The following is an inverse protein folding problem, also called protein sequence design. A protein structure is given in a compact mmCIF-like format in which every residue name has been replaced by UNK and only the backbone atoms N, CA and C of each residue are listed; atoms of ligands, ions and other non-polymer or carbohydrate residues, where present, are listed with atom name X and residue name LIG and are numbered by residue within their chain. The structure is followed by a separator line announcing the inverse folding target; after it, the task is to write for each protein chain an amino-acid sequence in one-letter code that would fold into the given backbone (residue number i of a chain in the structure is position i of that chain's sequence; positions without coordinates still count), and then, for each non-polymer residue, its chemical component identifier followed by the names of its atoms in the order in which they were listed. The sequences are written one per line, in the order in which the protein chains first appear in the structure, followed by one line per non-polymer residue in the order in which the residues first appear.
data_IF_695009178808
#
_entry.id   IF_695009178808
#
_cell.length_a   1.000
_cell.length_b   1.000
_cell.length_c   1.000
_cell.angle_alpha   90.00
_cell.angle_beta   90.00
_cell.angle_gamma   90.00
#
_symmetry.space_group_name_H-M   'P 1'
#
loop_
_entity.id
_entity.type
_entity.pdbx_description
1 polymer ?
#
# COMPACT_ATOMS: atom_id res chain seq x y z
N UNK A 1 -17.48 19.71 37.84
CA UNK A 1 -16.23 19.85 37.40
C UNK A 1 -15.58 18.32 37.60
N UNK A 2 -15.53 17.90 39.41
CA UNK A 2 -14.96 16.86 39.54
C UNK A 2 -15.21 15.34 38.97
N UNK A 3 -16.59 15.62 38.84
CA UNK A 3 -17.16 14.22 37.78
C UNK A 3 -16.71 14.15 36.60
N UNK A 4 -16.52 15.52 35.58
CA UNK A 4 -16.12 15.95 34.36
C UNK A 4 -14.77 15.28 33.94
N UNK A 5 -13.79 16.01 35.49
CA UNK A 5 -12.35 15.37 35.49
C UNK A 5 -12.10 14.43 35.35
N UNK A 6 -12.88 13.69 36.36
CA UNK A 6 -13.02 11.75 36.48
C UNK A 6 -13.43 11.14 35.16
N UNK A 7 -14.46 11.36 34.64
CA UNK A 7 -14.53 11.08 33.29
C UNK A 7 -13.44 11.12 31.68
N UNK A 8 -13.02 11.96 31.95
CA UNK A 8 -11.76 12.33 31.27
C UNK A 8 -10.44 12.03 31.60
N UNK A 9 -10.20 11.03 32.92
CA UNK A 9 -9.18 10.92 33.17
C UNK A 9 -9.36 8.85 32.44
N UNK A 10 -10.74 8.57 33.37
CA UNK A 10 -11.38 7.67 32.15
C UNK A 10 -11.15 6.73 30.69
N UNK A 11 -11.80 8.48 30.06
CA UNK A 11 -11.53 8.15 28.76
C UNK A 11 -9.81 7.80 28.41
N UNK A 12 -9.14 8.80 28.89
CA UNK A 12 -7.69 8.72 28.59
C UNK A 12 -7.20 7.34 28.39
N UNK A 13 -7.88 6.73 29.92
CA UNK A 13 -7.45 5.24 30.13
C UNK A 13 -7.54 3.96 29.42
N UNK A 14 -9.13 4.30 28.73
CA UNK A 14 -9.93 3.80 27.74
C UNK A 14 -8.96 3.68 26.40
N UNK A 15 -8.72 5.16 26.26
CA UNK A 15 -8.14 4.99 24.69
C UNK A 15 -7.01 4.41 24.70
N UNK A 16 -6.13 4.71 25.38
CA UNK A 16 -4.39 3.89 26.12
C UNK A 16 -5.04 1.86 26.06
N UNK A 17 -5.83 1.82 26.10
CA UNK A 17 -6.28 0.46 26.26
C UNK A 17 -6.42 -0.44 24.90
N UNK A 18 -7.23 0.68 24.04
CA UNK A 18 -7.39 0.77 22.59
C UNK A 18 -5.78 0.76 22.03
N UNK A 19 -5.67 1.90 22.13
CA UNK A 19 -4.04 1.85 21.34
C UNK A 19 -3.23 0.53 21.46
N UNK A 20 -3.31 0.05 22.87
CA UNK A 20 -2.33 -1.14 22.73
C UNK A 20 -2.84 -2.31 21.98
N UNK A 21 -4.19 -2.53 22.28
CA UNK A 21 -5.18 -3.29 21.50
C UNK A 21 -4.67 -3.07 19.73
N UNK A 22 -4.73 -2.07 19.34
CA UNK A 22 -4.05 -1.82 17.87
C UNK A 22 -2.89 -1.95 17.31
N UNK A 23 -1.83 -1.83 18.39
CA UNK A 23 -0.77 -2.22 18.14
C UNK A 23 -0.67 -3.80 17.84
N UNK A 24 -1.38 -4.65 18.54
CA UNK A 24 -1.15 -6.37 17.90
C UNK A 24 -2.54 -6.88 17.17
N UNK A 25 -3.25 -5.89 16.98
CA UNK A 25 -4.79 -5.87 16.38
C UNK A 25 -4.28 -6.29 14.60
N UNK A 26 -2.99 -6.23 13.88
CA UNK A 26 -2.47 -5.88 12.55
C UNK A 26 -1.61 -7.10 12.55
N UNK A 27 -1.46 -8.01 13.71
CA UNK A 27 -0.86 -9.77 13.47
C UNK A 27 -2.05 -10.67 14.09
N UNK A 28 -3.43 -10.19 14.22
CA UNK A 28 -4.51 -10.86 14.76
C UNK A 28 -4.95 -11.39 13.34
N UNK A 29 -5.20 -12.40 12.07
CA UNK A 29 -5.88 -12.74 11.13
C UNK A 29 -7.36 -12.50 11.54
N UNK A 30 -7.59 -11.41 10.27
CA UNK A 30 -9.24 -11.51 10.17
C UNK A 30 -10.24 -12.91 10.48
N UNK A 31 -9.75 -13.82 10.15
CA UNK A 31 -10.95 -15.09 9.76
C UNK A 31 -10.69 -15.42 11.38
N UNK A 32 -10.06 -15.55 12.21
CA UNK A 32 -9.85 -15.47 13.30
C UNK A 32 -10.90 -14.69 14.62
N UNK A 33 -10.56 -13.30 13.94
CA UNK A 33 -11.03 -12.18 14.92
C UNK A 33 -11.21 -11.04 14.00
N UNK A 34 -12.62 -10.43 13.17
CA UNK A 34 -12.96 -9.69 12.53
C UNK A 34 -12.54 -8.21 13.05
N UNK A 35 -13.00 -8.54 14.54
CA UNK A 35 -12.65 -7.21 15.19
C UNK A 35 -11.46 -6.51 15.47
N UNK A 36 -10.45 -7.13 15.26
CA UNK A 36 -8.85 -7.06 15.63
C UNK A 36 -8.71 -5.61 13.86
N UNK A 37 -9.72 -6.64 12.70
CA UNK A 37 -9.13 -5.58 11.72
C UNK A 37 -9.86 -4.57 11.79
N UNK A 38 -11.05 -4.32 12.41
CA UNK A 38 -11.73 -2.86 12.15
C UNK A 38 -10.95 -1.99 13.20
N UNK A 39 -10.24 -2.48 14.74
CA UNK A 39 -9.48 -1.85 14.74
C UNK A 39 -8.47 -1.07 14.85
N UNK A 40 -7.72 -2.56 13.95
CA UNK A 40 -6.46 -1.83 12.95
C UNK A 40 -6.39 -0.80 12.24
N UNK A 41 -7.83 -0.56 11.58
CA UNK A 41 -7.95 0.55 10.59
C UNK A 41 -8.45 1.46 11.33
N UNK A 42 -8.54 1.51 12.76
CA UNK A 42 -8.83 3.03 13.81
C UNK A 42 -7.35 3.53 14.15
N UNK A 43 -6.69 2.88 13.80
CA UNK A 43 -4.93 3.40 14.44
C UNK A 43 -5.27 4.87 13.92
N UNK A 44 -5.33 5.77 12.65
CA UNK A 44 -4.93 7.16 12.35
C UNK A 44 -5.85 7.49 13.19
N UNK A 45 -7.30 7.09 13.85
CA UNK A 45 -8.54 8.02 14.39
C UNK A 45 -7.76 8.01 15.98
N UNK A 46 -6.81 6.45 16.32
CA UNK A 46 -6.28 6.75 17.82
C UNK A 46 -5.17 7.32 17.98
N UNK A 47 -4.41 7.95 16.99
CA UNK A 47 -3.37 8.21 16.91
C UNK A 47 -3.48 9.95 16.90
N UNK A 48 -4.59 10.27 16.34
CA UNK A 48 -5.22 11.87 16.53
C UNK A 48 -5.95 12.21 17.50
N UNK A 49 -6.68 11.17 18.37
CA UNK A 49 -7.41 11.36 19.78
C UNK A 49 -6.02 11.05 20.58
N UNK A 50 -5.21 10.32 21.04
CA UNK A 50 -4.17 10.35 21.71
C UNK A 50 -3.26 11.60 21.48
N UNK A 51 -3.19 12.60 20.39
CA UNK A 51 -2.92 14.17 19.68
C UNK A 51 -3.61 14.86 20.79
N UNK A 52 -4.24 15.07 21.09
CA UNK A 52 -5.56 15.80 21.24
C UNK A 52 -5.45 15.68 22.62
N UNK A 53 -5.45 14.41 23.46
CA UNK A 53 -5.74 13.66 24.60
C UNK A 53 -4.35 14.30 25.44
N UNK A 54 -3.33 14.63 24.93
CA UNK A 54 -1.74 14.85 25.23
C UNK A 54 -1.66 15.90 25.22
N UNK A 55 -2.12 16.96 24.16
CA UNK A 55 -2.32 18.70 23.89
C UNK A 55 -3.49 19.03 25.42
N UNK A 56 -4.25 18.29 25.48
CA UNK A 56 -5.15 18.98 26.37
C UNK A 56 -4.79 18.33 27.97
N UNK A 57 -3.70 17.16 28.30
CA UNK A 57 -3.53 17.26 29.73
C UNK A 57 -1.99 18.37 29.48
N UNK A 58 -1.37 18.12 28.79
CA UNK A 58 -0.10 19.25 28.70
C UNK A 58 -0.46 20.36 28.83
N UNK A 59 -1.59 21.42 28.56
CA UNK A 59 -1.97 22.89 28.71
C UNK A 59 -2.83 22.91 30.10
N UNK A 60 -3.19 21.76 30.45
CA UNK A 60 -3.61 21.44 32.37
C UNK A 60 -2.32 21.14 33.12
N UNK A 61 -0.84 21.50 33.01
CA UNK A 61 0.04 20.47 33.22
C UNK A 61 -0.48 19.29 34.52
N UNK A 62 -0.86 18.32 34.01
CA UNK A 62 -1.05 17.65 34.79
C UNK A 62 -0.43 15.94 34.33
N UNK A 63 0.02 15.79 34.76
CA UNK A 63 0.55 14.52 34.76
C UNK A 63 0.15 12.99 34.16
N UNK A 64 -1.41 13.67 33.97
CA UNK A 64 -1.97 12.67 33.11
C UNK A 64 -1.62 12.39 31.55
N UNK A 65 -0.65 13.39 31.27
CA UNK A 65 0.08 13.67 29.94
C UNK A 65 0.54 12.24 29.04
N UNK A 66 1.11 11.57 30.23
CA UNK A 66 1.93 10.23 29.85
C UNK A 66 0.61 9.24 29.39
N UNK A 67 0.05 8.91 29.76
CA UNK A 67 -0.75 7.58 29.11
C UNK A 67 -1.10 7.99 27.77
N UNK A 68 -1.51 8.89 26.93
CA UNK A 68 -1.87 9.43 25.87
C UNK A 68 -0.55 9.25 24.85
N UNK A 69 0.78 10.02 25.35
CA UNK A 69 1.87 9.92 25.18
C UNK A 69 2.40 8.32 25.26
N UNK A 70 2.04 7.74 25.67
CA UNK A 70 2.59 6.38 26.11
C UNK A 70 1.74 5.39 24.28
N UNK A 71 0.19 5.57 24.27
CA UNK A 71 -0.84 5.52 23.19
C UNK A 71 0.08 5.87 21.99
N UNK A 72 0.69 7.02 21.73
CA UNK A 72 1.49 7.61 20.76
C UNK A 72 2.45 6.19 20.34
N UNK A 73 3.74 6.19 21.85
CA UNK A 73 4.80 5.46 21.60
C UNK A 73 4.48 4.43 21.44
N UNK A 74 3.64 3.55 21.47
CA UNK A 74 3.11 2.16 21.32
C UNK A 74 2.31 1.86 19.55
N UNK A 75 1.96 2.70 19.21
CA UNK A 75 1.81 3.31 17.72
C UNK A 75 2.67 3.84 16.60
N UNK A 76 3.90 4.48 17.15
CA UNK A 76 4.93 5.20 16.61
C UNK A 76 5.17 4.13 15.28
N UNK A 77 5.31 3.01 15.02
CA UNK A 77 5.62 1.97 13.54
C UNK A 77 4.67 2.65 12.98
N UNK A 78 3.36 2.72 13.25
CA UNK A 78 2.20 3.11 12.73
C UNK A 78 2.73 4.49 11.92
N UNK A 79 2.96 5.44 13.06
CA UNK A 79 3.25 6.68 12.58
C UNK A 79 4.00 6.94 11.66
N UNK A 80 5.24 6.39 11.79
CA UNK A 80 6.11 6.12 10.79
C UNK A 80 5.86 5.74 9.76
N UNK A 81 4.79 4.73 9.42
CA UNK A 81 4.86 4.24 8.30
C UNK A 81 4.01 5.22 7.82
N UNK A 82 3.28 6.32 7.68
CA UNK A 82 2.58 7.51 7.22
C UNK A 82 2.93 8.77 6.94
N UNK A 83 4.21 8.94 7.87
CA UNK A 83 4.77 10.00 7.92
C UNK A 83 6.47 10.28 8.32
N UNK A 84 7.20 10.26 7.50
CA UNK A 84 8.44 10.26 7.50
C UNK A 84 9.43 11.56 7.43
N UNK A 85 10.35 11.84 8.78
CA UNK A 85 11.12 13.30 8.76
C UNK A 85 12.18 12.67 7.80
N UNK A 86 12.86 13.71 6.77
CA UNK A 86 13.77 13.18 5.76
C UNK A 86 15.00 12.98 6.91
N UNK A 87 15.96 11.78 6.15
CA UNK A 87 16.62 11.37 6.82
C UNK A 87 17.77 10.77 5.48
N UNK A 88 18.86 11.44 4.50
CA UNK A 88 19.60 10.58 3.78
C UNK A 88 20.51 10.27 4.29
N UNK A 89 20.60 8.81 3.36
CA UNK A 89 20.95 7.86 3.70
C UNK A 89 22.24 8.34 2.66
N UNK A 90 23.55 7.96 3.25
CA UNK A 90 24.47 8.27 2.50
C UNK A 90 24.98 6.67 1.64
N UNK A 91 24.73 6.65 0.90
CA UNK A 91 25.18 4.92 0.33
C UNK A 91 26.20 5.34 -0.73
N UNK A 92 27.06 4.83 -0.56
CA UNK A 92 28.61 5.26 -0.98
C UNK A 92 28.75 4.41 -2.39
N UNK A 93 28.32 3.53 -2.28
CA UNK A 93 28.26 2.38 -3.68
C UNK A 93 27.84 2.74 -4.62
N UNK A 94 28.04 3.06 -5.95
CA UNK A 94 27.11 3.18 -7.35
C UNK A 94 26.59 2.27 -7.66
N UNK A 95 26.60 0.96 -7.35
CA UNK A 95 25.45 -0.28 -7.66
C UNK A 95 23.81 -0.19 -7.21
N UNK A 96 23.06 0.51 -7.74
CA UNK A 96 22.04 0.67 -6.70
C UNK A 96 20.76 -0.01 -8.29
N UNK A 97 19.83 0.01 -8.17
CA UNK A 97 18.35 -0.53 -8.72
C UNK A 97 17.39 0.18 -8.47
N UNK A 98 16.66 1.06 -9.03
CA UNK A 98 15.57 2.01 -9.46
C UNK A 98 14.39 1.06 -9.95
N UNK A 99 13.42 1.34 -9.12
CA UNK A 99 12.23 0.72 -9.53
C UNK A 99 10.74 0.95 -8.51
N UNK A 100 9.81 1.28 -9.95
CA UNK A 100 8.58 1.92 -9.48
C UNK A 100 7.74 0.71 -9.56
N UNK A 101 6.95 1.09 -8.62
CA UNK A 101 5.54 0.08 -8.93
C UNK A 101 3.90 1.11 -8.82
N UNK A 102 2.78 0.81 -9.69
CA UNK A 102 2.02 1.46 -10.25
C UNK A 102 0.69 1.41 -10.84
N UNK A 103 -0.13 1.25 -10.08
CA UNK A 103 -1.43 0.84 -10.44
C UNK A 103 -1.91 1.71 -11.58
N UNK A 104 -2.52 1.40 -12.67
CA UNK A 104 -2.31 2.16 -13.89
C UNK A 104 -3.85 2.35 -14.17
N UNK A 105 -4.90 1.73 -13.64
CA UNK A 105 -6.47 1.40 -13.68
C UNK A 105 -6.40 2.17 -15.20
N UNK A 106 -6.12 0.95 -16.12
CA UNK A 106 -6.14 0.90 -17.78
C UNK A 106 -5.72 2.65 -18.25
N UNK A 107 -4.99 2.92 -17.51
CA UNK A 107 -4.23 4.13 -17.57
C UNK A 107 -5.48 5.78 -17.46
N UNK A 108 -5.52 5.57 -17.01
CA UNK A 108 -7.10 6.48 -16.42
C UNK A 108 -8.01 6.12 -17.19
N UNK A 109 -8.19 4.89 -17.92
CA UNK A 109 -9.80 4.67 -18.97
C UNK A 109 -9.32 5.74 -20.52
N UNK A 110 -7.78 6.12 -20.28
CA UNK A 110 -7.54 7.20 -21.96
C UNK A 110 -7.20 6.16 -22.57
N UNK A 111 -8.06 6.59 -23.98
CA UNK A 111 -7.79 5.84 -25.35
C UNK A 111 -7.02 5.83 -26.06
N UNK A 112 -6.43 6.97 -26.35
CA UNK A 112 -5.14 7.88 -27.53
C UNK A 112 -3.96 7.34 -26.92
N UNK A 113 -3.44 6.61 -25.75
CA UNK A 113 -2.46 6.38 -25.41
C UNK A 113 -1.36 7.09 -24.73
N UNK A 114 -1.89 8.22 -24.84
CA UNK A 114 -0.88 9.29 -23.95
C UNK A 114 -0.71 9.15 -22.79
N UNK A 115 -1.51 8.89 -21.95
CA UNK A 115 -1.13 8.76 -20.58
C UNK A 115 0.26 7.86 -20.18
N UNK A 116 0.01 6.49 -21.05
CA UNK A 116 0.96 6.04 -21.21
C UNK A 116 2.29 6.13 -21.99
N UNK A 117 2.51 6.16 -23.26
CA UNK A 117 3.45 6.99 -23.65
C UNK A 117 4.40 8.16 -22.57
N UNK A 118 3.57 8.92 -22.24
CA UNK A 118 3.77 9.89 -20.97
C UNK A 118 4.49 9.18 -20.27
N UNK A 119 4.29 8.60 -19.40
CA UNK A 119 4.86 7.53 -18.22
C UNK A 119 5.85 6.62 -18.31
N UNK A 120 5.59 6.46 -19.98
CA UNK A 120 6.78 5.63 -20.34
C UNK A 120 8.07 6.58 -20.39
N UNK A 121 8.31 8.08 -21.16
CA UNK A 121 9.19 8.81 -21.19
C UNK A 121 9.76 9.57 -19.93
N UNK A 122 8.90 9.67 -18.82
CA UNK A 122 9.07 10.16 -17.41
C UNK A 122 9.87 9.13 -17.30
N UNK A 123 9.61 7.57 -16.98
CA UNK A 123 10.47 6.46 -16.53
C UNK A 123 11.90 6.62 -17.14
N UNK A 124 11.62 6.81 -18.60
CA UNK A 124 13.04 6.62 -19.04
C UNK A 124 14.07 7.80 -18.71
N UNK A 125 13.32 9.25 -18.33
CA UNK A 125 14.35 10.81 -17.87
C UNK A 125 14.82 10.07 -16.41
N UNK A 126 13.99 9.13 -15.39
CA UNK A 126 14.52 8.48 -14.48
C UNK A 126 15.45 7.62 -14.28
N UNK A 127 15.29 7.39 -15.27
CA UNK A 127 16.12 5.82 -15.62
C UNK A 127 16.10 5.03 -14.70
N UNK A 128 14.55 4.91 -14.67
CA UNK A 128 14.19 3.27 -13.71
C UNK A 128 14.56 2.34 -14.75
N UNK A 129 14.96 1.23 -13.81
CA UNK A 129 15.29 0.08 -13.92
C UNK A 129 14.10 -1.24 -14.20
N UNK A 130 13.08 -0.70 -13.40
CA UNK A 130 12.20 -1.93 -13.20
C UNK A 130 10.84 -1.17 -12.97
N UNK A 131 9.36 -1.30 -14.08
CA UNK A 131 8.20 -0.92 -13.71
C UNK A 131 7.22 -2.21 -13.18
N UNK A 132 6.71 -2.30 -12.41
CA UNK A 132 5.50 -3.06 -11.78
C UNK A 132 4.12 -1.97 -11.40
N UNK A 133 3.44 -2.71 -13.15
CA UNK A 133 1.91 -2.29 -13.31
C UNK A 133 0.98 -3.53 -12.74
N UNK A 134 0.17 -2.40 -12.03
CA UNK A 134 -0.96 -3.80 -11.90
C UNK A 134 -2.73 -2.51 -12.61
N UNK A 135 -3.63 -3.30 -12.89
CA UNK A 135 -4.32 -2.88 -13.97
C UNK A 135 -4.41 -2.46 -14.87
N UNK A 136 -3.11 -3.16 -15.46
CA UNK A 136 -2.27 -2.77 -16.84
C UNK A 136 -3.03 -3.75 -18.24
N UNK A 137 -3.63 -2.58 -18.60
CA UNK A 137 -5.02 -3.06 -20.21
C UNK A 137 -4.76 -1.94 -20.65
N UNK A 138 -4.90 -2.66 -22.10
CA UNK A 138 -5.06 -1.44 -23.37
C UNK A 138 -7.02 -0.92 -22.75
N UNK A 139 -6.85 -0.15 -24.02
CA UNK A 139 -8.34 0.42 -23.72
C UNK A 139 -8.93 1.33 -25.04
N UNK A 140 -9.95 1.36 -25.41
CA UNK A 140 -10.00 1.75 -27.04
C UNK A 140 -9.41 1.16 -28.02
N UNK A 141 -8.99 2.40 -28.80
CA UNK A 141 -7.97 2.12 -30.17
C UNK A 141 -6.22 1.89 -29.80
N UNK A 142 -6.32 1.89 -28.29
CA UNK A 142 -4.64 1.80 -27.97
C UNK A 142 -4.55 0.48 -27.07
N UNK A 143 -3.68 -0.77 -27.85
CA UNK A 143 -4.13 -1.85 -27.73
C UNK A 143 -3.30 -2.63 -26.46
N UNK A 144 -3.39 -3.68 -25.73
CA UNK A 144 -2.40 -4.37 -25.15
C UNK A 144 -0.89 -4.53 -25.96
N UNK A 145 -1.13 -4.72 -27.23
CA UNK A 145 0.02 -4.22 -27.84
C UNK A 145 0.79 -3.15 -28.46
N UNK A 146 0.05 -2.15 -28.44
CA UNK A 146 0.62 -0.62 -28.23
C UNK A 146 1.65 -0.49 -27.37
N UNK A 147 0.80 -1.03 -25.89
CA UNK A 147 1.68 -1.18 -24.41
C UNK A 147 2.72 -1.75 -24.46
N UNK A 148 2.67 -2.64 -24.64
CA UNK A 148 4.03 -3.89 -25.19
C UNK A 148 4.85 -2.94 -25.82
N UNK A 149 4.73 -2.24 -27.45
CA UNK A 149 5.38 -1.60 -27.58
C UNK A 149 5.78 -0.41 -27.16
N UNK A 150 5.36 0.31 -26.56
CA UNK A 150 5.68 1.69 -25.82
C UNK A 150 6.87 1.18 -24.70
N UNK A 151 6.66 0.48 -24.13
CA UNK A 151 7.33 -0.03 -23.20
C UNK A 151 8.38 -0.57 -23.25
N UNK A 152 8.59 -1.48 -24.32
CA UNK A 152 9.57 -2.02 -24.77
C UNK A 152 10.97 -1.63 -25.57
N UNK A 153 10.45 -0.31 -25.77
CA UNK A 153 11.71 0.67 -26.29
C UNK A 153 12.73 0.72 -25.40
N UNK A 154 11.99 1.05 -23.88
CA UNK A 154 13.33 1.07 -22.65
C UNK A 154 13.53 0.15 -21.98
N UNK A 155 12.51 -0.80 -21.84
CA UNK A 155 12.66 -2.17 -20.79
C UNK A 155 12.48 -3.37 -22.10
N UNK A 156 13.66 -3.81 -22.58
CA UNK A 156 13.38 -4.91 -23.63
C UNK A 156 13.24 -6.04 -22.77
N UNK A 157 12.99 -6.29 -21.58
CA UNK A 157 12.33 -7.54 -20.88
C UNK A 157 11.63 -7.37 -20.26
N UNK A 158 10.43 -8.18 -20.57
CA UNK A 158 8.75 -8.27 -19.94
C UNK A 158 8.34 -9.52 -19.26
N UNK A 159 7.44 -9.26 -18.06
CA UNK A 159 6.53 -10.45 -17.98
C UNK A 159 5.34 -9.86 -17.80
N UNK A 160 4.77 -10.47 -18.79
CA UNK A 160 2.93 -10.14 -18.71
C UNK A 160 2.34 -11.52 -19.19
N UNK A 161 1.81 -11.70 -17.98
CA UNK A 161 0.88 -13.07 -18.13
C UNK A 161 -0.52 -12.98 -19.05
N UNK A 162 -0.87 -13.78 -19.30
CA UNK A 162 -2.79 -14.04 -19.90
C UNK A 162 -3.42 -13.97 -18.77
N UNK A 163 -4.51 -13.16 -18.74
CA UNK A 163 -5.21 -13.48 -17.76
C UNK A 163 -5.53 -12.31 -16.31
N UNK A 164 -4.29 -12.11 -16.54
CA UNK A 164 -4.05 -10.81 -15.27
C UNK A 164 -3.57 -9.47 -15.27
N UNK A 165 -4.28 -8.65 -15.20
CA UNK A 165 -4.03 -6.97 -15.77
C UNK A 165 -2.64 -6.87 -14.82
N UNK A 166 -1.92 -7.39 -14.70
CA UNK A 166 -0.20 -6.77 -14.30
C UNK A 166 0.71 -7.19 -15.14
N UNK A 167 1.89 -6.24 -15.07
CA UNK A 167 3.09 -6.19 -15.75
C UNK A 167 4.18 -6.33 -15.12
N UNK A 168 5.63 -6.77 -15.58
CA UNK A 168 6.48 -6.20 -14.83
C UNK A 168 8.00 -6.41 -15.96
N UNK A 169 8.05 -5.03 -16.24
CA UNK A 169 9.22 -4.52 -17.40
C UNK A 169 10.14 -4.30 -16.99
N UNK A 170 12.02 -4.50 -17.33
CA UNK A 170 13.15 -4.45 -16.67
C UNK A 170 13.76 -4.63 -17.63
N UNK A 171 14.48 -3.35 -17.38
CA UNK A 171 15.90 -3.34 -18.17
C UNK A 171 17.24 -4.34 -18.00
N UNK A 172 17.11 -5.02 -17.10
CA UNK A 172 17.52 -6.36 -16.46
C UNK A 172 17.38 -7.80 -17.38
N UNK A 173 17.86 -8.46 -17.88
CA UNK A 173 17.26 -9.98 -17.87
C UNK A 173 16.66 -10.44 -17.29
N UNK A 174 14.89 -11.06 -17.58
CA UNK A 174 14.48 -12.05 -16.63
C UNK A 174 15.35 -13.48 -16.89
N UNK A 175 15.74 -13.97 -15.56
CA UNK A 175 15.42 -15.53 -15.91
C UNK A 175 14.72 -16.81 -15.44
N UNK A 176 13.89 -15.99 -14.64
CA UNK A 176 12.56 -17.11 -14.23
C UNK A 176 11.15 -16.16 -14.41
N UNK A 177 10.39 -16.93 -14.55
CA UNK A 177 8.68 -15.57 -14.22
C UNK A 177 7.93 -16.56 -13.93
N UNK A 178 6.85 -16.40 -12.94
CA UNK A 178 5.54 -16.92 -12.83
C UNK A 178 4.59 -16.08 -12.08
N UNK A 179 3.16 -16.55 -12.70
CA UNK A 179 1.69 -16.17 -12.04
C UNK A 179 1.65 -16.79 -10.84
N UNK A 180 1.18 -16.10 -9.92
CA UNK A 180 0.34 -16.68 -8.71
C UNK A 180 -1.14 -15.83 -8.75
N UNK A 181 -2.21 -17.43 -9.33
CA UNK A 181 -3.61 -16.82 -9.45
C UNK A 181 -4.33 -16.88 -7.50
N UNK A 182 -4.94 -15.62 -7.43
CA UNK A 182 -5.95 -15.72 -6.25
C UNK A 182 -7.33 -16.62 -6.85
N UNK A 183 -7.77 -17.28 -5.27
CA UNK A 183 -9.39 -17.58 -5.95
C UNK A 183 -10.33 -16.76 -5.48
N UNK A 184 -11.20 -17.14 -6.79
CA UNK A 184 -12.30 -16.38 -7.17
C UNK A 184 -12.44 -14.92 -7.05
N UNK A 185 -10.98 -14.75 -7.85
CA UNK A 185 -11.01 -13.03 -7.93
C UNK A 185 -9.84 -12.91 -9.30
N UNK A 186 -9.98 -11.83 -10.15
CA UNK A 186 -9.05 -11.33 -11.17
C UNK A 186 -7.90 -10.85 -10.91
N UNK A 187 -7.69 -10.62 -9.34
CA UNK A 187 -6.32 -9.59 -8.71
C UNK A 187 -5.32 -11.02 -8.47
N UNK A 188 -4.27 -10.88 -8.31
CA UNK A 188 -2.91 -11.72 -8.59
C UNK A 188 -1.40 -11.30 -7.99
N UNK A 189 -0.80 -11.97 -8.12
CA UNK A 189 0.68 -11.57 -8.41
C UNK A 189 1.25 -11.87 -9.07
N UNK A 190 2.50 -11.83 -9.84
CA UNK A 190 3.29 -11.97 -10.82
C UNK A 190 4.69 -12.19 -9.90
N UNK A 191 5.64 -12.82 -10.36
CA UNK A 191 6.96 -12.56 -9.76
C UNK A 191 8.09 -12.87 -10.82
N UNK A 192 9.36 -11.92 -10.87
CA UNK A 192 10.49 -12.09 -12.00
C UNK A 192 11.09 -12.31 -11.15
N UNK A 193 12.73 -13.29 -11.51
CA UNK A 193 13.71 -13.36 -11.34
C UNK A 193 14.35 -12.56 -12.57
N UNK A 194 14.92 -11.61 -11.67
CA UNK A 194 16.12 -10.36 -12.75
C UNK A 194 17.26 -10.71 -12.42
N UNK A 195 18.22 -10.80 -13.56
CA UNK A 195 19.62 -10.87 -13.42
C UNK A 195 20.32 -9.45 -13.33
N UNK A 196 20.57 -9.03 -12.18
CA UNK A 196 20.80 -7.32 -11.79
C UNK A 196 22.64 -7.39 -11.58
N UNK A 197 23.00 -7.21 -12.69
CA UNK A 197 24.62 -7.29 -12.60
C UNK A 197 25.60 -8.37 -12.31
N UNK A 198 24.57 -9.48 -12.15
CA UNK A 198 25.28 -10.79 -11.81
C UNK A 198 24.56 -11.82 -10.63
N UNK A 199 23.67 -10.16 -10.02
CA UNK A 199 22.86 -10.77 -8.34
C UNK A 199 21.72 -11.05 -9.30
N UNK A 200 21.15 -12.22 -8.69
CA UNK A 200 19.42 -12.28 -8.84
C UNK A 200 18.59 -11.95 -7.95
N UNK A 201 17.95 -11.13 -8.35
CA UNK A 201 17.01 -10.14 -7.64
C UNK A 201 15.27 -10.64 -7.74
N UNK A 202 14.91 -10.73 -6.82
CA UNK A 202 13.30 -11.13 -7.04
C UNK A 202 12.62 -10.30 -6.92
N UNK A 203 11.82 -10.07 -8.06
CA UNK A 203 10.44 -8.51 -7.78
C UNK A 203 9.27 -9.88 -7.56
N UNK A 204 8.34 -9.04 -6.63
CA UNK A 204 7.20 -9.83 -6.66
C UNK A 204 5.89 -8.68 -6.72
N UNK A 205 5.72 -8.52 -7.94
CA UNK A 205 4.45 -7.22 -7.42
C UNK A 205 3.11 -7.76 -7.71
N UNK A 206 2.11 -7.77 -6.48
CA UNK A 206 1.03 -8.06 -6.51
C UNK A 206 -0.34 -7.09 -6.46
N UNK A 207 -1.79 -7.59 -6.84
CA UNK A 207 -2.40 -6.86 -6.75
C UNK A 207 -3.72 -7.22 -5.65
N UNK A 208 -4.06 -6.94 -5.02
CA UNK A 208 -5.10 -7.73 -3.67
C UNK A 208 -6.26 -7.27 -3.97
N UNK A 209 -7.22 -8.22 -3.41
CA UNK A 209 -8.46 -7.92 -3.16
C UNK A 209 -9.13 -6.54 -3.14
N UNK A 210 -9.66 -5.47 -3.93
CA UNK A 210 -10.29 -4.38 -3.33
C UNK A 210 -11.31 -4.21 -2.62
N UNK A 211 -11.15 -3.36 -1.66
CA UNK A 211 -12.64 -3.05 -0.66
C UNK A 211 -13.46 -2.25 -1.77
N UNK A 212 -13.69 -1.60 -3.00
CA UNK A 212 -14.30 -1.30 -3.56
C UNK A 212 -15.33 -0.12 -3.23
N UNK A 213 -14.44 0.72 -2.50
CA UNK A 213 -14.76 1.80 -0.92
C UNK A 213 -15.48 3.00 -1.78
N UNK A 214 -15.16 3.59 -2.94
CA UNK A 214 -15.73 4.75 -3.80
C UNK A 214 -16.74 4.13 -4.45
N UNK A 215 -16.70 3.17 -5.03
CA UNK A 215 -18.24 2.67 -5.59
C UNK A 215 -19.14 2.60 -4.69
N UNK A 216 -19.15 2.12 -3.76
CA UNK A 216 -19.91 2.38 -2.48
C UNK A 216 -20.30 3.53 -2.07
N UNK A 217 -19.11 4.44 -1.92
CA UNK A 217 -19.83 5.96 -1.70
C UNK A 217 -20.53 6.49 -2.73
N UNK A 218 -20.26 6.42 -4.09
CA UNK A 218 -20.75 6.65 -4.99
C UNK A 218 -22.20 6.49 -5.24
N UNK A 219 -22.49 5.24 -5.35
CA UNK A 219 -23.90 4.45 -5.25
C UNK A 219 -24.54 4.89 -3.91
N UNK A 220 -23.84 5.15 -2.65
CA UNK A 220 -24.83 5.93 -1.47
C UNK A 220 -25.44 7.21 -1.74
N UNK A 221 -24.21 8.13 -2.64
CA UNK A 221 -24.70 9.66 -2.76
C UNK A 221 -25.73 9.53 -3.11
N UNK A 222 -25.61 8.67 -4.49
CA UNK A 222 -27.08 8.60 -5.64
C UNK A 222 -28.08 8.60 -4.91
N UNK A 223 -28.29 7.49 -3.94
CA UNK A 223 -29.36 7.00 -3.15
C UNK A 223 -29.89 8.32 -2.22
N UNK A 224 -28.95 8.70 -1.38
CA UNK A 224 -29.37 9.89 -1.00
C UNK A 224 -29.44 11.39 -1.71
N UNK A 225 -28.99 11.57 -2.89
CA UNK A 225 -30.05 12.71 -3.93
C UNK A 225 -31.10 12.17 -4.36
N UNK A 226 -31.32 10.71 -4.07
CA UNK A 226 -32.64 10.25 -4.41
C UNK A 226 -34.11 10.33 -3.34
N UNK A 227 -33.52 10.67 -2.17
CA UNK A 227 -34.31 10.67 -0.68
C UNK A 227 -34.44 9.46 -0.52
N UNK A 228 -33.83 7.97 -1.45
CA UNK A 228 -34.15 6.94 -0.64
C UNK A 228 -33.27 6.08 -0.15
N UNK A 229 -33.71 6.68 1.54
CA UNK A 229 -33.19 6.02 3.21
C UNK A 229 -33.17 4.74 2.92
N UNK A 230 -34.03 3.95 2.23
CA UNK A 230 -33.79 2.31 1.99
C UNK A 230 -32.86 1.44 1.59
N UNK A 231 -33.35 2.12 0.29
CA UNK A 231 -31.74 1.93 -0.53
C UNK A 231 -30.34 2.32 -0.25
N UNK A 232 -30.21 4.06 0.23
CA UNK A 232 -28.86 3.92 1.25
C UNK A 232 -28.71 2.99 2.09
N UNK A 233 -29.30 2.81 2.90
CA UNK A 233 -29.29 1.44 4.10
C UNK A 233 -28.77 0.07 3.38
N UNK A 234 -29.40 -0.47 2.56
CA UNK A 234 -29.27 -1.53 1.74
C UNK A 234 -27.51 -1.53 1.22
N UNK A 235 -26.84 -0.12 0.50
CA UNK A 235 -26.34 -0.39 0.34
C UNK A 235 -24.71 -0.28 1.33
N UNK A 236 -25.14 0.22 2.71
CA UNK A 236 -23.95 -0.07 3.27
C UNK A 236 -24.03 -0.96 4.11
N UNK A 237 -25.43 -1.99 4.07
CA UNK A 237 -25.23 -3.10 4.85
C UNK A 237 -24.44 -3.80 3.83
N UNK A 238 -24.37 -4.31 2.60
CA UNK A 238 -23.76 -4.83 1.43
C UNK A 238 -22.32 -4.53 1.29
N UNK A 239 -21.91 -3.34 1.59
CA UNK A 239 -20.51 -3.01 1.93
C UNK A 239 -20.31 -3.44 2.76
N UNK A 240 -20.80 -3.94 3.95
CA UNK A 240 -20.50 -4.06 5.43
C UNK A 240 -19.88 -5.65 5.29
N UNK A 241 -20.91 -6.54 4.50
CA UNK A 241 -20.91 -7.65 4.00
C UNK A 241 -19.27 -8.33 3.32
N UNK A 242 -19.76 -7.75 2.40
CA UNK A 242 -18.07 -7.18 1.13
C UNK A 242 -17.16 -7.14 1.21
N UNK A 243 -16.95 -5.95 2.92
CA UNK A 243 -15.56 -5.19 3.22
C UNK A 243 -15.36 -7.05 4.13
N UNK A 244 -16.06 -7.42 4.74
CA UNK A 244 -15.37 -8.59 6.01
C UNK A 244 -15.19 -9.74 4.86
N UNK A 245 -15.81 -9.84 3.82
CA UNK A 245 -14.72 -10.55 2.96
C UNK A 245 -13.49 -10.83 1.95
N UNK A 246 -14.07 -9.30 1.61
CA UNK A 246 -12.45 -8.56 0.84
C UNK A 246 -11.68 -8.81 1.70
N UNK A 247 -11.29 -8.47 3.18
CA UNK A 247 -10.65 -8.57 4.18
C UNK A 247 -10.60 -9.91 4.56
N UNK A 248 -10.93 -11.07 4.57
CA UNK A 248 -10.78 -12.40 4.39
C UNK A 248 -10.03 -12.68 3.44
N UNK A 249 -10.59 -12.31 2.51
CA UNK A 249 -9.79 -12.75 1.03
C UNK A 249 -8.19 -12.22 0.61
N UNK A 250 -8.24 -11.34 1.59
CA UNK A 250 -6.67 -10.13 1.38
C UNK A 250 -6.08 -11.03 2.50
N UNK A 251 -6.39 -11.68 3.25
CA UNK A 251 -5.67 -12.06 4.73
C UNK A 251 -5.02 -13.40 3.95
N UNK A 252 -5.55 -14.77 3.38
CA UNK A 252 -5.63 -15.57 2.49
C UNK A 252 -4.25 -15.36 1.48
N UNK A 253 -4.47 -14.66 0.80
CA UNK A 253 -3.68 -13.32 -0.22
C UNK A 253 -2.25 -13.12 -0.06
N UNK A 254 -2.05 -12.51 1.10
CA UNK A 254 -0.88 -12.32 1.98
C UNK A 254 -0.75 -13.77 2.73
N UNK A 255 -0.98 -14.06 3.01
CA UNK A 255 -0.22 -15.81 3.57
C UNK A 255 0.50 -16.38 2.27
N UNK A 256 -0.25 -16.27 1.27
CA UNK A 256 0.49 -17.10 -0.14
C UNK A 256 1.58 -16.65 -0.65
N UNK A 257 1.30 -14.99 -0.60
CA UNK A 257 2.89 -14.29 -1.04
C UNK A 257 3.41 -14.58 -0.06
N UNK A 258 3.59 -14.23 1.03
CA UNK A 258 4.42 -14.21 2.46
C UNK A 258 5.32 -15.43 2.69
N UNK A 259 4.35 -16.75 2.39
CA UNK A 259 5.01 -18.20 2.05
C UNK A 259 6.48 -17.94 0.41
N UNK A 260 5.64 -17.32 -0.02
CA UNK A 260 6.88 -17.47 -0.86
C UNK A 260 8.07 -16.29 -0.77
N UNK A 261 7.80 -15.33 -0.24
CA UNK A 261 8.66 -14.54 0.29
C UNK A 261 9.50 -15.40 1.39
N UNK A 262 8.98 -15.91 2.36
CA UNK A 262 9.92 -17.20 3.13
C UNK A 262 10.51 -17.81 2.70
N UNK A 263 10.27 -18.76 1.05
CA UNK A 263 10.67 -19.50 0.25
C UNK A 263 11.66 -19.20 -0.41
N UNK A 264 12.08 -17.71 -0.48
CA UNK A 264 13.17 -16.86 -1.67
C UNK A 264 14.75 -16.89 -0.95
N UNK A 265 15.74 -17.26 -0.98
CA UNK A 265 16.52 -17.23 0.06
C UNK A 265 18.08 -15.82 -1.02
N UNK A 266 17.41 -15.42 -1.82
CA UNK A 266 18.24 -14.20 -1.81
C UNK A 266 17.09 -12.89 -2.45
N UNK A 267 17.76 -11.58 -2.01
CA UNK A 267 17.47 -10.61 -2.26
C UNK A 267 16.07 -9.93 -3.13
N UNK A 268 15.38 -9.43 -2.80
CA UNK A 268 13.94 -9.44 -3.04
C UNK A 268 12.91 -8.36 -3.01
N UNK A 269 11.77 -7.81 -3.85
CA UNK A 269 11.49 -6.73 -3.84
C UNK A 269 9.96 -6.92 -3.64
N UNK A 270 9.04 -6.83 -2.64
CA UNK A 270 7.85 -7.05 -2.55
C UNK A 270 7.27 -5.67 -3.26
N UNK A 271 6.50 -5.33 -4.02
CA UNK A 271 5.63 -4.57 -4.72
C UNK A 271 4.30 -4.85 -4.94
N UNK A 272 3.49 -3.33 -5.14
CA UNK A 272 2.46 -3.44 -5.46
C UNK A 272 1.24 -2.80 -4.78
N UNK A 273 -0.04 -2.98 -5.01
CA UNK A 273 -1.07 -2.36 -4.39
C UNK A 273 -2.11 -3.31 -3.71
N UNK A 274 -2.09 -3.56 -2.30
CA UNK A 274 -2.07 -4.15 -1.33
C UNK A 274 -3.41 -3.78 -0.85
N UNK A 275 -4.25 -2.80 -1.36
CA UNK A 275 -5.67 -2.62 -1.16
C UNK A 275 -5.88 -2.16 0.66
N UNK A 276 -4.78 -2.46 1.22
CA UNK A 276 -4.72 -2.28 2.69
C UNK A 276 -3.89 -1.17 3.41
N UNK A 277 -3.89 -0.28 4.31
CA UNK A 277 -3.02 0.74 5.08
C UNK A 277 -2.26 0.02 6.26
N UNK A 278 -1.15 0.83 5.92
CA UNK A 278 -0.33 0.39 7.31
C UNK A 278 -0.68 -0.28 8.67
N UNK A 279 -0.33 -1.08 9.26
CA UNK A 279 -0.65 -2.18 10.58
C UNK A 279 -1.84 -2.67 10.33
N UNK A 280 -2.31 -3.36 9.13
CA UNK A 280 -3.45 -4.03 9.20
C UNK A 280 -2.49 -5.39 9.13
N UNK A 281 -3.52 -6.83 8.86
CA UNK A 281 -2.82 -8.06 8.63
C UNK A 281 -2.19 -7.99 7.64
N UNK A 282 -2.44 -7.97 6.19
CA UNK A 282 -1.70 -7.96 5.10
C UNK A 282 -1.02 -7.46 4.93
N UNK A 283 -0.52 -6.26 5.92
CA UNK A 283 0.80 -4.88 5.38
C UNK A 283 1.85 -5.65 6.47
N UNK A 284 0.72 -6.24 7.78
CA UNK A 284 1.84 -6.98 9.06
C UNK A 284 2.67 -8.14 8.25
N UNK A 285 1.47 -8.90 7.70
CA UNK A 285 1.89 -10.65 6.97
C UNK A 285 3.17 -10.22 5.95
N UNK A 286 2.93 -9.30 4.91
CA UNK A 286 3.53 -8.85 3.48
C UNK A 286 5.11 -8.07 4.07
N UNK A 287 5.14 -7.40 5.48
CA UNK A 287 6.06 -6.77 5.73
C UNK A 287 7.23 -7.45 6.84
N UNK A 288 6.59 -9.00 7.19
CA UNK A 288 7.18 -10.14 7.77
C UNK A 288 8.99 -10.14 7.13
N UNK A 289 10.08 -9.59 8.00
CA UNK A 289 11.50 -9.99 7.61
C UNK A 289 11.54 -9.03 6.58
N UNK A 290 11.05 -8.22 6.02
CA UNK A 290 10.94 -7.22 5.37
C UNK A 290 11.16 -5.79 5.78
N UNK A 291 11.47 -4.68 4.98
CA UNK A 291 11.76 -3.03 5.29
C UNK A 291 10.98 -2.62 4.64
N UNK A 292 10.23 -1.68 4.86
CA UNK A 292 9.05 -0.56 4.01
C UNK A 292 10.35 0.41 3.66
N UNK A 293 10.07 0.89 2.36
CA UNK A 293 10.84 1.65 1.59
C UNK A 293 10.79 2.58 1.77
N UNK A 294 9.49 3.26 1.86
CA UNK A 294 8.76 4.38 2.64
C UNK A 294 9.45 5.11 4.55
N UNK A 295 9.57 4.19 4.91
CA UNK A 295 10.05 4.08 6.11
C UNK A 295 12.04 4.07 6.57
N UNK A 296 12.09 3.74 5.57
CA UNK A 296 13.75 3.51 5.33
C UNK A 296 14.51 4.81 4.45
N UNK A 297 13.61 5.06 3.74
CA UNK A 297 14.05 6.20 2.67
C UNK A 297 13.01 7.43 2.05
N UNK A 298 11.69 7.63 2.64
CA UNK A 298 10.86 8.23 1.98
C UNK A 298 10.76 9.50 2.77
N UNK A 299 10.19 10.41 3.02
CA UNK A 299 9.88 11.72 3.59
C UNK A 299 8.40 12.38 3.43
N UNK A 300 8.49 13.36 4.17
CA UNK A 300 6.43 13.91 4.40
C UNK A 300 5.29 12.59 4.29
N UNK A 301 4.22 12.98 3.78
CA UNK A 301 3.51 11.99 4.21
C UNK A 301 3.11 10.70 2.84
N UNK A 302 3.05 9.73 3.23
CA UNK A 302 3.21 8.38 2.18
C UNK A 302 1.77 7.93 1.06
N UNK A 303 1.14 8.87 1.56
CA UNK A 303 -0.09 8.60 0.79
C UNK A 303 -0.26 8.43 -0.69
N UNK A 304 -0.86 7.05 -1.26
CA UNK A 304 -0.46 6.84 -2.45
C UNK A 304 -2.39 6.58 -3.19
N UNK A 305 -2.93 6.66 -2.54
CA UNK A 305 -4.21 6.53 -3.16
C UNK A 305 -4.80 8.06 -3.04
N UNK A 306 -5.61 8.51 -4.62
CA UNK A 306 -5.85 9.81 -4.58
C UNK A 306 -7.49 9.49 -4.16
N UNK A 307 -7.84 8.77 -4.11
CA UNK A 307 -9.34 8.55 -3.33
C UNK A 307 -8.88 9.29 -2.07
N UNK A 308 -10.28 8.97 -1.50
CA UNK A 308 -10.43 9.35 0.22
C UNK A 308 -9.62 10.45 0.49
N UNK A 309 -10.03 11.50 0.15
CA UNK A 309 -8.83 12.90 0.01
C UNK A 309 -7.27 12.69 0.07
N UNK A 310 -7.21 12.09 -0.38
CA UNK A 310 -5.63 11.45 -0.29
C UNK A 310 -5.13 11.03 1.17
N UNK A 311 -5.47 10.38 2.18
CA UNK A 311 -5.25 10.06 3.33
C UNK A 311 -4.92 8.35 3.05
N UNK A 312 -4.95 7.69 2.26
CA UNK A 312 -4.34 6.29 2.27
C UNK A 312 -3.23 6.18 1.75
N UNK A 313 -2.18 5.06 2.54
CA UNK A 313 -1.10 4.51 1.43
C UNK A 313 -1.39 3.33 1.41
N UNK A 314 -2.27 2.54 0.43
CA UNK A 314 -2.23 1.34 0.11
C UNK A 314 -1.40 0.48 -1.22
N UNK A 315 -0.69 1.62 -1.65
CA UNK A 315 0.67 0.91 -2.67
C UNK A 315 2.05 1.14 -1.60
N UNK A 316 2.94 -0.25 -2.27
CA UNK A 316 3.93 -0.38 -1.18
C UNK A 316 5.13 -0.94 -2.30
N UNK A 317 6.31 -0.27 -1.75
CA UNK A 317 7.66 -0.96 -2.11
C UNK A 317 8.44 -1.47 -0.68
N UNK A 318 8.28 -3.06 -0.21
CA UNK A 318 9.21 -3.64 0.52
C UNK A 318 10.58 -4.49 0.02
N UNK A 319 11.52 -4.22 0.79
CA UNK A 319 13.19 -5.06 0.32
C UNK A 319 13.25 -5.72 1.42
N UNK A 320 13.77 -6.67 0.89
CA UNK A 320 14.74 -7.80 1.98
C UNK A 320 15.45 -6.69 2.64
N UNK A 321 16.10 -6.95 3.88
CA UNK A 321 17.34 -6.68 4.73
C UNK A 321 19.10 -6.55 4.09
N UNK A 322 18.99 -7.03 3.03
CA UNK A 322 19.89 -7.49 1.98
C UNK A 322 20.37 -5.87 0.82
N UNK A 323 19.38 -5.43 0.81
CA UNK A 323 19.23 -4.23 0.13
C UNK A 323 19.28 -3.13 1.17
N UNK A 324 19.52 -1.97 0.90
CA UNK A 324 19.53 -0.68 1.59
C UNK A 324 18.65 0.38 0.72
N UNK A 325 17.94 1.10 1.37
CA UNK A 325 16.86 1.74 0.87
C UNK A 325 17.54 3.16 0.77
N UNK A 326 17.74 4.13 -0.36
CA UNK A 326 18.69 4.96 -0.47
C UNK A 326 17.40 6.33 -0.48
N UNK A 327 16.01 6.16 -1.72
CA UNK A 327 15.46 6.97 -2.00
C UNK A 327 14.04 6.37 -1.82
N UNK A 328 12.97 7.52 -1.39
CA UNK A 328 11.88 6.81 -1.81
C UNK A 328 10.96 8.30 -2.26
N UNK A 329 10.34 7.99 -3.33
CA UNK A 329 9.32 8.92 -3.52
C UNK A 329 7.73 8.20 -3.40
N UNK A 330 6.80 9.02 -3.70
CA UNK A 330 5.17 8.94 -4.62
C UNK A 330 5.39 10.29 -5.24
N UNK A 331 5.33 9.88 -6.58
CA UNK A 331 5.19 10.74 -7.46
C UNK A 331 4.08 11.32 -7.88
N UNK A 332 3.34 12.37 -7.88
CA UNK A 332 2.08 13.35 -8.20
C UNK A 332 1.97 13.05 -9.74
N UNK A 333 1.03 11.91 -10.04
CA UNK A 333 0.16 12.16 -11.32
C UNK A 333 -0.94 11.64 -11.53
N UNK A 334 -1.31 12.30 -12.25
CA UNK A 334 -3.11 12.50 -12.29
C UNK A 334 -3.63 11.79 -13.23
N UNK A 335 -3.15 10.92 -13.85
CA UNK A 335 -3.67 10.02 -14.70
C UNK A 335 -3.99 8.74 -13.98
N UNK A 336 -4.10 8.16 -12.60
CA UNK A 336 -4.68 7.53 -12.21
C UNK A 336 -5.44 8.08 -11.17
N UNK A 337 -6.43 6.42 -10.58
CA UNK A 337 -6.85 6.82 -9.28
C UNK A 337 -5.67 6.83 -8.16
N UNK A 338 -4.48 6.49 -8.50
CA UNK A 338 -3.56 6.02 -7.05
C UNK A 338 -2.24 6.82 -8.26
N UNK A 339 -1.49 6.68 -7.26
CA UNK A 339 0.05 7.41 -6.88
C UNK A 339 1.14 6.57 -7.71
N UNK A 340 2.21 6.76 -8.28
CA UNK A 340 3.20 5.89 -9.01
C UNK A 340 3.66 6.39 -7.58
N UNK A 341 4.62 5.13 -7.15
CA UNK A 341 5.61 5.07 -6.22
C UNK A 341 7.01 4.25 -6.68
N UNK A 342 8.48 5.44 -6.12
CA UNK A 342 9.27 4.94 -6.72
C UNK A 342 10.36 4.36 -5.40
N UNK A 343 11.27 3.57 -5.46
CA UNK A 343 12.22 3.07 -4.65
C UNK A 343 13.38 3.03 -5.33
N UNK A 344 14.60 3.57 -4.63
CA UNK A 344 15.92 3.25 -5.62
C UNK A 344 16.61 2.65 -4.09
N UNK A 345 17.31 1.41 -4.13
CA UNK A 345 18.27 0.78 -3.56
C UNK A 345 19.41 0.33 -4.07
N UNK A 346 20.07 0.28 -2.74
CA UNK A 346 21.40 -0.20 -2.60
C UNK A 346 21.84 -1.68 -2.90
N UNK A 347 22.80 -1.90 -3.88
CA UNK A 347 22.79 -3.78 -4.08
C UNK A 347 24.40 -3.79 -3.11
#
# INVERSE_FOLDING_TARGET
YKFAYFLSILFTIFILGLSIFAYFSGKINPVENMFAAYVALSKPILVVVNTILFTYWLIRLRYWLWIPLTGLMVNYEYITSMYQIYNPTKYANENRLKIVTYNVHSFGNEITGFSAKEFAEMMNKEETDVLCFQEYRGNGDFTEQDLQNTYAKTFPYSFIPEGLSQAIYSRYPIKQSQTIEFPNTNNGAIWADLDVKGMTIRIINVHMQTTNFDKMRSKAAQARGAQDEEQERAIYLDYSDNFRENTVRRAGQAEQISSLINATEYPLIVCGDFNDPPGTFTYETLKNGLKDGFQTAGEGYGATYRGFHHLLRIDYLFHSTLLEGIKYKVIPYDMSDHNPVYLEVGL
#
